data_IF_099449311725
#
_entry.id   IF_099449311725
#
_cell.length_a   1.000
_cell.length_b   1.000
_cell.length_c   1.000
_cell.angle_alpha   90.00
_cell.angle_beta   90.00
_cell.angle_gamma   90.00
#
_symmetry.space_group_name_H-M   'P 1'
#
loop_
_entity.id
_entity.type
_entity.pdbx_description
1 polymer ?
#
# COMPACT_ATOMS: atom_id res chain seq x y z
N UNK A 1 -36.46 -32.71 -4.99
CA UNK A 1 -37.62 -32.46 -3.57
C UNK A 1 -37.16 -31.99 -2.44
N UNK A 2 -37.37 -31.01 -2.17
CA UNK A 2 -37.61 -30.63 -0.77
C UNK A 2 -37.49 -29.61 -0.71
N UNK A 3 -38.54 -28.34 -0.93
CA UNK A 3 -38.23 -27.20 -0.49
C UNK A 3 -38.75 -26.90 0.95
N UNK A 4 -37.47 -25.72 1.55
CA UNK A 4 -38.06 -25.40 2.94
C UNK A 4 -38.07 -23.69 2.51
N UNK A 5 -39.59 -23.61 2.84
CA UNK A 5 -40.31 -22.23 3.15
C UNK A 5 -40.00 -21.84 4.66
N UNK A 6 -39.71 -20.49 5.02
CA UNK A 6 -39.06 -20.21 5.56
C UNK A 6 -40.07 -18.49 6.13
N UNK A 7 -41.23 -18.95 6.84
CA UNK A 7 -42.21 -18.16 7.61
C UNK A 7 -42.47 -17.27 7.49
N UNK A 8 -42.45 -15.78 7.50
CA UNK A 8 -42.70 -14.58 8.37
C UNK A 8 -43.42 -14.72 9.02
N UNK A 9 -43.23 -14.41 10.37
CA UNK A 9 -43.94 -14.15 11.55
C UNK A 9 -44.00 -12.77 11.68
N UNK A 10 -45.29 -12.20 11.17
CA UNK A 10 -46.00 -11.03 11.68
C UNK A 10 -46.87 -11.26 12.83
N UNK A 11 -46.15 -10.31 13.92
CA UNK A 11 -46.96 -10.21 15.70
C UNK A 11 -47.56 -8.81 15.31
N UNK A 12 -49.24 -9.10 15.49
CA UNK A 12 -49.85 -8.18 15.49
C UNK A 12 -49.67 -7.67 16.96
N UNK A 13 -49.87 -5.89 17.28
CA UNK A 13 -49.76 -5.35 17.88
C UNK A 13 -50.85 -4.93 17.94
N UNK A 14 -51.46 -5.30 19.25
CA UNK A 14 -53.04 -5.35 19.94
C UNK A 14 -52.85 -3.42 20.67
N UNK A 15 -53.38 -2.64 20.28
CA UNK A 15 -53.67 -1.26 19.98
C UNK A 15 -54.40 -1.26 21.53
N UNK A 16 -54.63 -1.92 22.61
CA UNK A 16 -55.15 -1.15 23.91
C UNK A 16 -55.10 -0.03 24.77
N UNK A 17 -56.31 1.10 24.45
CA UNK A 17 -56.77 2.36 24.55
C UNK A 17 -57.29 1.80 26.31
N UNK A 18 -56.49 2.25 27.12
CA UNK A 18 -57.27 2.52 28.38
C UNK A 18 -57.37 3.59 28.67
N UNK A 19 -58.21 4.61 29.10
CA UNK A 19 -58.23 5.88 29.55
C UNK A 19 -58.82 5.64 31.05
N UNK A 20 -57.15 6.41 31.72
CA UNK A 20 -57.29 6.59 32.85
C UNK A 20 -56.89 7.80 33.49
N UNK A 21 -57.78 8.90 33.50
CA UNK A 21 -57.00 10.33 34.07
C UNK A 21 -56.55 9.91 35.58
N UNK A 22 -55.43 9.98 35.71
CA UNK A 22 -54.75 10.39 37.09
C UNK A 22 -53.79 11.17 36.79
N UNK A 23 -53.69 12.20 37.70
CA UNK A 23 -52.81 13.11 37.84
C UNK A 23 -51.38 12.19 38.59
N UNK A 24 -50.63 11.63 37.75
CA UNK A 24 -49.30 11.44 38.58
C UNK A 24 -48.30 12.49 37.57
N UNK A 25 -47.50 13.06 38.49
CA UNK A 25 -46.34 13.77 38.25
C UNK A 25 -45.66 13.09 37.73
N UNK A 26 -45.20 12.80 35.87
CA UNK A 26 -43.97 12.08 35.54
C UNK A 26 -42.91 12.70 36.14
N UNK A 27 -41.57 11.46 36.31
CA UNK A 27 -40.85 11.95 37.16
C UNK A 27 -40.26 12.79 35.68
N UNK A 28 -39.49 14.18 35.91
CA UNK A 28 -39.19 14.50 34.89
C UNK A 28 -37.78 13.53 34.97
N UNK A 29 -37.45 13.08 33.38
CA UNK A 29 -36.32 12.51 32.89
C UNK A 29 -35.03 13.55 33.20
N UNK A 30 -34.46 13.41 34.05
CA UNK A 30 -33.13 14.24 33.68
C UNK A 30 -33.03 14.92 32.22
N UNK A 31 -33.36 15.91 32.26
CA UNK A 31 -32.72 16.66 30.35
C UNK A 31 -31.07 16.56 30.38
N UNK A 32 -30.49 15.67 29.74
CA UNK A 32 -29.22 15.16 29.16
C UNK A 32 -29.04 16.32 29.20
N UNK A 33 -28.11 17.05 29.86
CA UNK A 33 -27.17 18.13 29.34
C UNK A 33 -26.39 17.95 28.05
N UNK A 34 -26.93 18.95 26.81
CA UNK A 34 -26.48 18.29 25.98
C UNK A 34 -25.03 18.53 25.54
N UNK A 35 -24.66 19.37 26.69
CA UNK A 35 -22.64 19.69 26.86
C UNK A 35 -22.24 18.25 27.22
N UNK A 36 -22.53 18.04 27.99
CA UNK A 36 -22.39 16.79 28.19
C UNK A 36 -22.32 15.64 27.56
N UNK A 37 -23.40 15.07 26.81
CA UNK A 37 -23.01 14.19 25.83
C UNK A 37 -22.20 14.66 24.53
N UNK A 38 -22.01 16.01 24.26
CA UNK A 38 -20.57 16.71 23.07
C UNK A 38 -19.41 16.42 23.71
N UNK A 39 -19.24 16.31 24.88
CA UNK A 39 -18.12 16.55 25.56
C UNK A 39 -17.66 14.65 25.49
N UNK A 40 -18.54 14.02 26.15
CA UNK A 40 -18.38 12.18 25.84
C UNK A 40 -17.91 11.85 24.71
N UNK A 41 -18.86 12.42 23.61
CA UNK A 41 -18.32 12.04 22.22
C UNK A 41 -17.36 12.62 21.88
N UNK A 42 -16.66 13.79 22.14
CA UNK A 42 -15.32 14.34 21.56
C UNK A 42 -14.43 13.64 22.24
N UNK A 43 -14.66 13.27 23.66
CA UNK A 43 -13.24 12.23 24.36
C UNK A 43 -13.67 10.70 23.52
N UNK A 44 -14.67 10.28 23.42
CA UNK A 44 -14.24 9.44 23.23
C UNK A 44 -13.80 8.92 21.56
N UNK A 45 -14.06 10.00 20.58
CA UNK A 45 -13.24 9.95 19.53
C UNK A 45 -11.61 10.25 19.30
N UNK A 46 -11.58 11.16 20.65
CA UNK A 46 -10.53 11.46 20.51
C UNK A 46 -9.48 10.22 21.13
N UNK A 47 -10.35 9.10 21.95
CA UNK A 47 -9.53 8.04 22.42
C UNK A 47 -9.35 7.08 21.14
N UNK A 48 -10.22 6.83 20.06
CA UNK A 48 -10.31 6.30 19.35
C UNK A 48 -9.18 6.38 18.35
N UNK A 49 -8.99 8.12 18.17
CA UNK A 49 -7.93 8.08 17.47
C UNK A 49 -6.40 8.14 17.68
N UNK A 50 -6.46 8.37 19.11
CA UNK A 50 -4.82 8.03 20.29
C UNK A 50 -4.81 6.40 19.86
N UNK A 51 -6.13 5.78 20.03
CA UNK A 51 -5.01 4.20 19.74
C UNK A 51 -4.93 3.90 18.33
N UNK A 52 -5.45 4.46 17.05
CA UNK A 52 -5.13 4.12 16.22
C UNK A 52 -3.66 4.19 15.72
N UNK A 53 -3.04 5.95 16.23
CA UNK A 53 -1.85 6.24 16.45
C UNK A 53 -0.91 5.45 17.12
N UNK A 54 -1.14 5.13 18.50
CA UNK A 54 -0.39 4.16 19.60
C UNK A 54 -0.30 2.65 18.60
N UNK A 55 -0.92 2.37 18.04
CA UNK A 55 -1.07 0.98 17.11
C UNK A 55 0.26 1.09 16.05
N UNK A 56 0.82 2.10 15.91
CA UNK A 56 2.21 2.47 15.22
C UNK A 56 2.99 3.29 15.78
N UNK A 57 2.96 3.23 17.53
CA UNK A 57 3.95 3.87 18.18
C UNK A 57 4.69 5.05 17.72
N UNK A 58 3.30 5.87 17.13
CA UNK A 58 3.54 7.24 16.35
C UNK A 58 2.83 8.47 17.23
N UNK A 59 2.68 8.32 18.51
CA UNK A 59 1.92 9.62 19.43
C UNK A 59 2.68 10.40 19.73
N UNK A 60 2.36 11.63 19.61
CA UNK A 60 3.26 12.82 20.48
C UNK A 60 3.15 12.93 21.71
N UNK A 61 4.17 13.25 22.63
CA UNK A 61 3.92 13.21 24.02
C UNK A 61 2.85 14.01 24.27
N UNK A 62 2.22 15.11 23.68
CA UNK A 62 1.63 16.22 24.64
C UNK A 62 -0.38 15.38 24.61
N UNK A 63 -0.50 14.47 23.01
CA UNK A 63 -1.31 13.94 23.10
C UNK A 63 -2.33 13.67 23.90
N UNK A 64 -1.75 12.51 24.56
CA UNK A 64 -2.39 11.91 26.25
C UNK A 64 -2.75 12.91 27.21
N UNK A 65 -2.65 13.86 26.95
CA UNK A 65 -1.73 15.07 28.20
C UNK A 65 -3.34 15.87 28.16
N UNK A 66 -3.49 16.59 26.51
CA UNK A 66 -4.56 16.95 26.26
C UNK A 66 -5.93 15.78 26.26
N UNK A 67 -5.87 14.64 26.19
CA UNK A 67 -7.20 14.08 26.61
C UNK A 67 -7.39 13.96 28.03
N UNK A 68 -6.28 13.78 28.88
CA UNK A 68 -6.66 13.90 30.43
C UNK A 68 -7.48 14.86 31.08
N UNK A 69 -6.82 16.09 30.26
CA UNK A 69 -7.09 17.45 30.48
C UNK A 69 -8.64 17.53 29.86
N UNK A 70 -9.19 17.17 29.41
CA UNK A 70 -10.63 17.16 28.27
C UNK A 70 -11.27 16.49 29.40
N UNK A 71 -11.01 15.17 30.00
CA UNK A 71 -11.18 14.16 30.62
C UNK A 71 -11.92 15.13 32.29
N UNK A 72 -10.69 15.51 32.86
CA UNK A 72 -11.23 16.64 33.93
C UNK A 72 -11.40 17.47 33.76
N UNK A 73 -12.01 18.06 32.87
CA UNK A 73 -12.85 19.45 32.53
C UNK A 73 -14.16 18.68 32.29
N UNK A 74 -14.34 17.68 31.77
CA UNK A 74 -16.09 16.87 31.69
C UNK A 74 -16.51 16.49 33.45
N UNK A 75 -15.34 15.71 33.81
CA UNK A 75 -15.58 15.96 35.54
C UNK A 75 -16.17 16.67 36.09
N UNK A 76 -15.54 18.31 35.89
CA UNK A 76 -15.77 19.20 36.97
C UNK A 76 -17.12 20.04 36.01
N UNK A 77 -17.51 19.41 34.87
CA UNK A 77 -19.18 19.95 34.43
C UNK A 77 -18.10 21.53 33.56
N UNK A 78 -17.15 21.31 32.95
CA UNK A 78 -17.13 22.29 31.96
C UNK A 78 -16.53 21.33 30.75
N UNK A 79 -17.67 21.72 29.81
CA UNK A 79 -18.19 20.58 28.70
C UNK A 79 -17.33 21.37 27.59
N UNK A 80 -17.45 22.82 27.92
CA UNK A 80 -16.81 23.67 25.81
C UNK A 80 -15.92 23.55 26.47
N UNK A 81 -14.77 23.22 27.40
CA UNK A 81 -13.31 23.43 27.51
C UNK A 81 -12.89 21.69 27.27
N UNK A 82 -13.70 20.82 27.92
CA UNK A 82 -13.61 19.23 27.15
C UNK A 82 -13.59 19.33 25.89
N UNK A 83 -14.49 19.73 25.33
CA UNK A 83 -14.63 19.34 23.63
C UNK A 83 -13.51 19.85 23.16
N UNK A 84 -13.30 21.41 23.22
CA UNK A 84 -12.23 21.97 23.07
C UNK A 84 -10.41 21.10 23.17
N UNK A 85 -10.71 20.93 24.11
CA UNK A 85 -9.29 19.81 24.42
C UNK A 85 -9.36 18.36 23.94
N UNK A 86 -10.60 17.74 23.40
CA UNK A 86 -10.65 16.46 23.00
C UNK A 86 -10.34 16.45 21.47
N UNK A 87 -10.64 17.89 21.26
CA UNK A 87 -10.40 17.88 19.65
C UNK A 87 -9.08 18.15 19.39
N UNK A 88 -8.22 18.59 20.20
CA UNK A 88 -7.20 19.20 20.24
C UNK A 88 -6.01 17.40 20.26
N UNK A 89 -6.47 17.05 20.85
CA UNK A 89 -6.47 15.68 21.48
C UNK A 89 -6.39 14.64 19.82
N UNK A 90 -7.50 14.91 19.25
CA UNK A 90 -8.02 14.01 18.32
C UNK A 90 -6.94 14.76 17.15
N UNK A 91 -7.45 15.64 16.65
CA UNK A 91 -6.49 16.39 16.05
C UNK A 91 -5.28 15.85 15.48
N UNK A 92 -4.20 16.17 16.75
CA UNK A 92 -3.19 15.68 16.89
C UNK A 92 -2.87 14.16 16.93
N UNK A 93 -3.81 13.16 17.34
CA UNK A 93 -3.24 11.74 16.47
C UNK A 93 -3.65 11.55 15.48
N UNK A 94 -4.83 12.10 14.69
CA UNK A 94 -4.47 12.08 13.28
C UNK A 94 -3.58 12.78 12.41
N UNK A 95 -3.18 13.67 12.89
CA UNK A 95 -1.48 14.49 12.27
C UNK A 95 -0.76 13.41 12.34
N UNK A 96 -0.78 12.41 13.92
CA UNK A 96 0.82 11.67 13.65
C UNK A 96 0.54 10.34 13.31
N UNK A 97 -0.83 9.82 13.33
CA UNK A 97 -1.39 8.87 12.59
C UNK A 97 -0.83 9.14 10.89
N UNK A 98 -1.14 10.38 10.47
CA UNK A 98 -0.97 10.45 8.84
C UNK A 98 0.25 10.62 8.79
N UNK A 99 1.32 11.16 9.21
CA UNK A 99 2.36 11.42 9.45
C UNK A 99 3.41 10.12 9.04
N UNK A 100 2.78 9.12 10.18
CA UNK A 100 3.60 7.93 9.97
C UNK A 100 2.94 7.47 8.61
N UNK A 101 1.85 6.91 8.02
CA UNK A 101 1.86 6.64 6.70
C UNK A 101 2.70 7.48 5.80
N UNK A 102 2.68 8.71 5.79
CA UNK A 102 3.17 9.76 4.55
C UNK A 102 4.88 8.88 4.78
N UNK A 103 5.26 9.10 5.96
CA UNK A 103 6.78 8.36 6.07
C UNK A 103 6.85 6.96 5.26
N UNK A 104 6.45 5.83 5.63
CA UNK A 104 5.88 4.99 5.16
C UNK A 104 5.80 4.86 3.20
N UNK A 105 5.01 5.89 3.13
CA UNK A 105 4.52 6.06 1.39
C UNK A 105 5.26 6.22 0.62
N UNK A 106 6.33 7.32 1.40
CA UNK A 106 7.32 8.13 0.75
C UNK A 106 8.54 6.55 0.70
N UNK A 107 8.83 6.32 1.47
CA UNK A 107 9.72 4.95 1.19
C UNK A 107 9.33 3.77 0.21
N UNK A 108 8.20 3.61 0.02
CA UNK A 108 7.19 2.80 -1.19
C UNK A 108 6.90 3.27 -2.28
N UNK A 109 6.87 4.31 -2.58
CA UNK A 109 7.22 5.04 -3.76
C UNK A 109 8.76 5.25 -4.41
N UNK A 110 9.95 5.53 -3.89
CA UNK A 110 10.83 5.24 -3.87
C UNK A 110 11.24 4.11 -4.50
N UNK A 111 10.82 2.50 -3.94
CA UNK A 111 10.94 1.69 -4.25
C UNK A 111 10.42 0.92 -5.54
N UNK A 112 8.74 1.48 -5.48
CA UNK A 112 8.02 1.40 -6.88
C UNK A 112 8.52 2.30 -8.03
N UNK A 113 8.98 3.56 -7.91
CA UNK A 113 9.70 4.37 -8.80
C UNK A 113 10.95 4.02 -9.92
N UNK A 114 11.69 2.95 -8.76
CA UNK A 114 12.99 2.69 -9.28
C UNK A 114 12.31 1.11 -9.58
N UNK A 115 11.26 0.43 -10.28
CA UNK A 115 11.15 -0.32 -11.44
C UNK A 115 10.75 0.39 -12.32
N UNK A 116 11.59 -0.40 -13.53
CA UNK A 116 11.52 -0.19 -14.89
C UNK A 116 10.18 -0.78 -15.65
N UNK A 117 9.66 -0.58 -16.94
CA UNK A 117 8.56 -1.56 -17.69
C UNK A 117 7.73 -1.10 -17.51
N UNK A 118 7.00 -0.33 -15.98
CA UNK A 118 5.55 -0.16 -15.57
C UNK A 118 4.25 -0.27 -16.76
N UNK A 119 3.32 -1.31 -16.27
CA UNK A 119 2.53 -1.03 -17.00
C UNK A 119 1.41 0.12 -17.25
N UNK A 120 0.82 0.75 -18.19
CA UNK A 120 -0.04 2.01 -17.41
C UNK A 120 -0.77 2.22 -16.54
N UNK A 121 -0.95 0.97 -16.03
CA UNK A 121 -2.41 1.22 -14.61
C UNK A 121 -1.30 1.28 -13.11
N UNK A 122 -0.10 0.79 -13.59
CA UNK A 122 0.82 1.03 -12.34
C UNK A 122 1.82 2.13 -12.65
N UNK A 123 2.03 2.62 -13.68
CA UNK A 123 2.13 4.21 -13.45
C UNK A 123 1.33 4.90 -13.04
N UNK A 124 -0.03 4.62 -13.28
CA UNK A 124 -1.16 5.73 -13.13
C UNK A 124 -1.50 5.49 -11.85
N UNK A 125 -1.51 4.84 -11.15
CA UNK A 125 -1.18 4.20 -9.60
C UNK A 125 -0.18 5.02 -8.99
N UNK A 126 1.06 4.83 -9.35
CA UNK A 126 2.37 5.47 -9.22
C UNK A 126 2.30 7.18 -8.98
N UNK A 127 1.64 7.75 -9.99
CA UNK A 127 1.37 9.19 -10.24
C UNK A 127 0.54 9.59 -9.19
N UNK A 128 -0.62 9.13 -9.25
CA UNK A 128 -1.58 9.42 -8.04
C UNK A 128 -1.32 9.17 -6.52
N UNK A 129 -0.08 8.26 -6.32
CA UNK A 129 0.76 8.49 -4.92
C UNK A 129 1.23 9.19 -5.17
N UNK A 130 2.36 9.98 -5.62
CA UNK A 130 2.96 11.10 -6.04
C UNK A 130 2.69 12.04 -5.41
N UNK A 131 0.77 12.61 -6.08
CA UNK A 131 0.26 13.30 -5.67
C UNK A 131 -0.32 13.46 -4.57
N UNK A 132 -0.81 12.25 -3.80
CA UNK A 132 -1.14 11.87 -2.29
C UNK A 132 0.08 12.33 -1.56
N UNK A 133 1.38 11.86 -1.54
CA UNK A 133 2.46 12.43 -1.22
C UNK A 133 3.05 13.71 -1.33
N UNK A 134 2.54 14.32 -2.17
CA UNK A 134 2.86 15.69 -2.55
C UNK A 134 1.86 17.11 -1.70
N UNK A 135 0.97 16.19 -1.30
CA UNK A 135 -0.57 16.73 -0.36
C UNK A 135 -0.62 16.54 0.85
N UNK A 136 0.14 15.93 1.14
CA UNK A 136 0.60 15.47 2.83
C UNK A 136 -0.68 14.18 2.79
N UNK A 137 -1.35 13.51 2.28
CA UNK A 137 -2.51 12.83 2.34
C UNK A 137 -1.41 11.15 2.40
N UNK A 138 -1.01 11.08 3.46
CA UNK A 138 -0.24 9.91 3.92
C UNK A 138 -0.89 9.01 3.73
N UNK A 139 -2.22 8.27 4.54
CA UNK A 139 -2.62 7.22 4.69
C UNK A 139 -3.11 7.05 3.26
N UNK A 140 -3.45 7.99 2.33
CA UNK A 140 -4.30 7.84 0.93
C UNK A 140 -3.35 7.27 0.09
N UNK A 141 -1.56 7.57 0.12
CA UNK A 141 -0.85 7.18 -0.95
C UNK A 141 -0.21 6.05 -0.43
N UNK A 142 -0.32 5.84 1.09
CA UNK A 142 -0.19 4.15 1.60
C UNK A 142 -0.94 3.57 1.31
N UNK A 143 -2.33 3.38 1.17
CA UNK A 143 -2.96 2.92 0.15
C UNK A 143 -3.26 2.45 -1.10
N UNK A 144 -2.73 3.28 -1.83
CA UNK A 144 -2.08 3.22 -3.10
C UNK A 144 -1.29 2.28 -3.67
N UNK A 145 0.04 2.73 -3.40
CA UNK A 145 1.16 2.03 -3.19
C UNK A 145 1.28 0.57 -2.49
N UNK A 146 0.32 0.11 -1.69
CA UNK A 146 0.19 -1.08 -0.79
C UNK A 146 0.26 -2.07 -2.09
N UNK A 147 -1.46 -2.29 -2.82
CA UNK A 147 -1.08 -2.77 -3.67
C UNK A 147 -0.47 -2.84 -4.84
N UNK A 148 0.36 -1.83 -5.30
CA UNK A 148 1.11 -1.64 -5.95
C UNK A 148 1.89 -2.66 -6.34
N UNK A 149 2.93 -2.30 -4.93
CA UNK A 149 4.47 -3.45 -4.64
C UNK A 149 4.23 -4.68 -4.54
N UNK A 150 2.85 -4.45 -3.93
CA UNK A 150 2.33 -6.19 -3.70
C UNK A 150 2.27 -6.92 -5.32
N UNK A 151 1.50 -5.96 -6.38
CA UNK A 151 1.68 -6.43 -7.49
C UNK A 151 2.69 -6.96 -8.43
N UNK A 152 4.13 -5.46 -7.98
CA UNK A 152 5.08 -5.77 -8.33
C UNK A 152 6.01 -6.98 -7.94
N UNK A 153 6.16 -7.17 -6.52
CA UNK A 153 6.75 -8.12 -6.01
C UNK A 153 6.46 -9.82 -6.49
N UNK A 154 5.11 -9.55 -6.72
CA UNK A 154 4.79 -10.89 -7.40
C UNK A 154 5.18 -11.16 -8.36
N UNK A 155 5.26 -9.83 -9.66
CA UNK A 155 5.89 -10.09 -11.15
C UNK A 155 7.43 -10.51 -11.36
N UNK A 156 8.09 -10.13 -10.00
CA UNK A 156 9.47 -10.37 -9.83
C UNK A 156 9.77 -11.68 -8.89
N UNK A 157 10.92 -11.68 -9.19
CA UNK A 157 11.83 -12.73 -8.37
C UNK A 157 13.12 -12.78 -8.15
N UNK A 158 14.10 -13.09 -7.63
CA UNK A 158 15.13 -13.22 -7.42
C UNK A 158 15.90 -14.85 -7.55
N UNK A 159 16.97 -15.12 -8.32
CA UNK A 159 17.68 -16.11 -8.75
C UNK A 159 18.64 -15.98 -8.79
N UNK A 160 19.27 -17.19 -7.62
CA UNK A 160 20.65 -17.10 -7.73
C UNK A 160 21.53 -17.87 -8.76
N UNK A 161 22.65 -17.30 -9.58
CA UNK A 161 23.53 -17.97 -10.25
C UNK A 161 24.12 -18.87 -9.56
N UNK A 162 23.97 -20.66 -10.20
CA UNK A 162 24.69 -21.91 -9.53
C UNK A 162 25.55 -22.15 -10.74
N UNK A 163 26.98 -22.97 -9.97
CA UNK A 163 27.83 -23.49 -11.43
C UNK A 163 27.12 -23.73 -12.76
N UNK A 164 27.75 -23.49 -13.88
CA UNK A 164 26.99 -24.02 -15.25
C UNK A 164 25.82 -23.17 -15.53
N UNK A 165 25.28 -22.42 -14.87
CA UNK A 165 24.01 -21.29 -15.38
C UNK A 165 24.74 -20.99 -16.33
N UNK A 166 23.79 -20.28 -17.42
CA UNK A 166 23.83 -18.97 -18.37
C UNK A 166 22.62 -18.87 -18.50
N UNK A 167 22.61 -17.63 -18.74
CA UNK A 167 21.21 -16.54 -19.02
C UNK A 167 20.67 -17.30 -19.75
N UNK A 168 20.52 -18.08 -20.99
CA UNK A 168 19.86 -19.20 -21.76
C UNK A 168 19.26 -20.28 -20.95
N UNK A 169 19.65 -21.13 -20.13
CA UNK A 169 19.40 -22.25 -19.33
C UNK A 169 18.58 -21.44 -18.00
N UNK A 170 18.80 -20.39 -17.62
CA UNK A 170 18.04 -19.89 -16.38
C UNK A 170 16.73 -19.19 -16.79
N UNK A 171 16.83 -18.57 -18.21
CA UNK A 171 15.14 -18.16 -18.67
C UNK A 171 14.58 -19.31 -19.50
N UNK A 172 14.94 -20.63 -19.81
CA UNK A 172 14.69 -21.87 -20.03
C UNK A 172 13.88 -22.55 -18.97
N UNK A 173 13.95 -22.07 -17.83
CA UNK A 173 14.05 -23.06 -16.20
C UNK A 173 12.40 -22.31 -16.23
N UNK A 174 11.68 -23.68 -15.59
CA UNK A 174 9.55 -23.20 -15.56
C UNK A 174 9.31 -22.31 -14.34
N UNK A 175 10.25 -21.90 -13.76
CA UNK A 175 10.19 -21.40 -12.61
C UNK A 175 10.70 -19.75 -12.69
N UNK A 176 11.54 -19.58 -14.13
CA UNK A 176 11.82 -18.22 -14.66
C UNK A 176 10.79 -18.35 -16.10
N UNK A 177 10.92 -18.06 -17.26
CA UNK A 177 10.05 -17.91 -18.47
C UNK A 177 9.92 -19.36 -18.99
N UNK A 178 10.32 -20.21 -18.77
CA UNK A 178 10.03 -21.77 -19.31
C UNK A 178 10.43 -21.44 -20.89
N UNK A 179 11.40 -20.26 -21.51
CA UNK A 179 11.29 -19.68 -22.41
C UNK A 179 12.62 -19.49 -22.65
N UNK A 180 14.07 -20.15 -23.29
CA UNK A 180 15.01 -19.78 -23.27
C UNK A 180 15.55 -17.95 -23.95
N UNK A 181 14.63 -17.87 -25.46
CA UNK A 181 14.84 -17.00 -26.18
C UNK A 181 14.02 -15.61 -25.08
N UNK A 182 13.72 -15.32 -24.26
CA UNK A 182 13.57 -14.80 -23.17
C UNK A 182 15.01 -14.13 -22.48
N UNK A 183 15.96 -14.86 -22.49
CA UNK A 183 16.79 -14.56 -21.68
C UNK A 183 17.75 -13.17 -21.58
N UNK A 184 17.48 -11.98 -22.44
CA UNK A 184 17.88 -10.90 -22.70
C UNK A 184 16.62 -9.92 -21.78
N UNK A 185 15.79 -10.41 -21.28
CA UNK A 185 14.82 -9.67 -20.42
C UNK A 185 15.69 -9.59 -19.07
N UNK A 186 16.20 -10.70 -18.19
CA UNK A 186 17.24 -11.05 -17.43
C UNK A 186 18.62 -10.09 -17.44
N UNK A 187 19.45 -10.18 -18.56
CA UNK A 187 20.36 -9.41 -19.17
C UNK A 187 20.04 -7.81 -18.88
N UNK A 188 18.64 -7.71 -19.45
CA UNK A 188 18.60 -6.18 -19.42
C UNK A 188 17.85 -5.44 -18.08
N UNK A 189 17.08 -6.18 -17.24
CA UNK A 189 16.66 -6.27 -15.75
C UNK A 189 18.05 -5.68 -14.60
N UNK A 190 19.26 -6.88 -14.89
CA UNK A 190 20.48 -6.34 -14.43
C UNK A 190 21.73 -5.72 -15.14
N UNK A 191 21.62 -5.04 -15.88
CA UNK A 191 22.51 -4.52 -16.79
C UNK A 191 23.45 -3.60 -15.84
N UNK A 192 23.61 -3.13 -14.89
CA UNK A 192 24.23 -2.87 -13.94
C UNK A 192 25.18 -3.96 -13.27
N UNK A 193 24.46 -4.81 -13.10
CA UNK A 193 25.99 -6.05 -12.39
C UNK A 193 26.21 -7.06 -13.88
N UNK A 194 25.17 -7.11 -15.04
CA UNK A 194 25.62 -8.25 -16.13
C UNK A 194 26.54 -6.85 -16.90
N UNK A 195 28.00 -7.40 -17.29
CA UNK A 195 28.51 -6.41 -18.23
C UNK A 195 28.61 -7.03 -19.59
N UNK A 196 29.08 -8.35 -19.78
CA UNK A 196 28.72 -9.35 -20.47
C UNK A 196 27.72 -10.42 -20.73
N UNK A 197 26.72 -10.63 -21.87
CA UNK A 197 25.76 -11.56 -21.02
C UNK A 197 26.12 -12.92 -21.46
N UNK A 198 27.46 -13.56 -22.08
CA UNK A 198 27.87 -14.66 -22.05
C UNK A 198 28.65 -14.80 -20.23
N UNK A 199 28.79 -14.18 -19.98
CA UNK A 199 29.74 -14.03 -18.72
C UNK A 199 29.19 -13.53 -17.47
N UNK A 200 28.48 -14.46 -16.83
CA UNK A 200 28.19 -14.82 -15.09
C UNK A 200 28.71 -15.41 -14.61
N UNK A 201 28.39 -15.02 -13.32
CA UNK A 201 29.33 -15.96 -12.16
C UNK A 201 28.30 -16.64 -11.07
N UNK A 202 28.62 -17.78 -10.69
CA UNK A 202 27.99 -18.31 -9.48
C UNK A 202 28.02 -17.06 -7.98
N UNK A 203 26.81 -17.20 -7.37
CA UNK A 203 26.76 -16.32 -6.32
C UNK A 203 26.10 -15.00 -6.46
N UNK A 204 25.58 -14.71 -7.94
CA UNK A 204 25.12 -13.71 -8.76
C UNK A 204 23.67 -13.77 -8.38
N UNK A 205 23.23 -12.68 -8.24
CA UNK A 205 21.51 -12.61 -7.72
C UNK A 205 20.86 -11.71 -8.65
N UNK A 206 19.69 -12.29 -9.46
CA UNK A 206 19.12 -11.80 -10.99
C UNK A 206 18.01 -11.17 -10.03
N UNK A 207 17.64 -10.37 -10.73
CA UNK A 207 15.95 -9.70 -10.90
C UNK A 207 15.38 -10.61 -12.26
N UNK A 208 14.13 -11.12 -12.10
CA UNK A 208 13.81 -11.42 -12.95
C UNK A 208 12.31 -10.87 -13.07
N UNK A 209 12.37 -10.21 -14.04
CA UNK A 209 10.56 -9.74 -14.44
C UNK A 209 9.68 -11.20 -14.88
N UNK A 210 8.78 -11.20 -14.07
CA UNK A 210 8.21 -12.49 -14.51
C UNK A 210 6.73 -12.19 -15.17
N UNK A 211 6.38 -10.74 -15.16
CA UNK A 211 5.42 -10.04 -16.15
C UNK A 211 5.57 -8.82 -17.00
N UNK A 212 6.88 -9.12 -17.89
CA UNK A 212 7.33 -8.30 -18.94
C UNK A 212 6.53 -8.02 -20.21
N UNK A 213 6.40 -6.69 -20.42
CA UNK A 213 5.87 -5.63 -21.09
C UNK A 213 5.27 -6.75 -22.25
N UNK A 214 4.59 -6.74 -23.55
CA UNK A 214 4.40 -7.39 -24.41
C UNK A 214 5.65 -6.92 -25.19
N UNK A 215 6.19 -5.24 -25.58
CA UNK A 215 6.67 -4.93 -26.26
C UNK A 215 8.49 -5.12 -25.80
N UNK A 216 8.34 -5.48 -24.80
CA UNK A 216 9.61 -5.96 -24.15
C UNK A 216 10.14 -7.79 -24.67
N UNK A 217 9.13 -8.50 -24.27
CA UNK A 217 8.95 -9.42 -24.75
C UNK A 217 9.34 -9.56 -26.14
N UNK A 218 8.39 -9.01 -27.03
CA UNK A 218 9.07 -9.03 -28.68
C UNK A 218 10.42 -8.76 -28.56
N UNK A 219 10.80 -7.77 -28.23
CA UNK A 219 12.05 -6.76 -28.56
C UNK A 219 13.31 -7.88 -27.99
N UNK A 220 12.75 -8.80 -26.45
CA UNK A 220 14.09 -9.85 -26.10
C UNK A 220 14.05 -11.05 -27.13
N UNK A 221 13.12 -11.29 -27.87
CA UNK A 221 12.74 -12.71 -28.49
C UNK A 221 13.36 -12.46 -29.94
N UNK A 222 13.40 -11.31 -30.44
CA UNK A 222 14.19 -10.53 -31.08
C UNK A 222 15.53 -10.61 -31.50
N UNK A 223 16.02 -9.95 -30.69
CA UNK A 223 17.11 -9.49 -30.29
C UNK A 223 18.16 -11.06 -29.67
N UNK A 224 17.45 -12.17 -29.06
CA UNK A 224 17.86 -13.41 -28.91
C UNK A 224 18.10 -14.16 -30.33
N UNK A 225 17.21 -14.09 -31.22
CA UNK A 225 17.60 -14.68 -32.30
C UNK A 225 17.99 -14.34 -33.38
N UNK A 226 18.73 -12.60 -33.19
CA UNK A 226 19.14 -12.01 -34.52
C UNK A 226 20.42 -11.27 -33.73
N UNK A 227 20.63 -11.71 -32.58
CA UNK A 227 22.41 -11.80 -31.60
C UNK A 227 23.44 -12.61 -32.47
N UNK A 228 24.24 -11.61 -33.17
CA UNK A 228 25.29 -12.19 -34.07
C UNK A 228 26.39 -13.16 -32.97
N UNK A 229 27.46 -13.30 -33.77
CA UNK A 229 28.59 -14.40 -32.99
C UNK A 229 29.15 -14.01 -31.98
N UNK A 230 29.32 -14.32 -30.24
CA UNK A 230 29.20 -14.18 -28.97
C UNK A 230 30.94 -14.25 -28.92
N UNK A 231 31.68 -13.77 -27.72
CA UNK A 231 33.02 -13.87 -27.43
C UNK A 231 32.87 -13.57 -25.65
N UNK A 232 33.60 -14.62 -25.44
CA UNK A 232 33.39 -14.35 -23.86
C UNK A 232 34.46 -12.95 -23.13
N UNK A 233 33.87 -12.33 -22.12
CA UNK A 233 34.61 -11.11 -22.41
C UNK A 233 34.59 -9.51 -23.19
N UNK A 234 33.84 -9.64 -23.67
CA UNK A 234 33.45 -9.03 -25.18
C UNK A 234 32.06 -8.51 -25.19
N UNK A 235 31.79 -7.26 -24.94
CA UNK A 235 30.05 -6.86 -24.73
C UNK A 235 29.87 -6.71 -26.17
N UNK A 236 28.98 -7.81 -27.05
CA UNK A 236 28.56 -7.30 -28.15
C UNK A 236 28.05 -5.55 -28.42
N UNK A 237 28.17 -5.46 -29.89
CA UNK A 237 27.24 -4.43 -30.46
C UNK A 237 25.72 -4.52 -30.46
N UNK A 238 25.26 -5.72 -30.33
CA UNK A 238 23.95 -5.85 -30.64
C UNK A 238 23.53 -6.07 -28.93
N UNK A 239 23.78 -6.25 -28.27
CA UNK A 239 23.67 -6.02 -27.00
C UNK A 239 23.77 -5.09 -26.16
N UNK A 240 25.06 -3.74 -26.85
CA UNK A 240 24.60 -2.46 -26.28
C UNK A 240 23.38 -1.92 -26.58
N UNK A 241 23.36 -2.36 -28.24
CA UNK A 241 22.10 -1.52 -28.90
C UNK A 241 20.68 -2.10 -28.52
N UNK A 242 20.14 -3.42 -27.78
CA UNK A 242 19.35 -4.02 -26.67
C UNK A 242 19.28 -2.86 -25.96
N UNK A 243 20.19 -2.77 -24.67
CA UNK A 243 19.98 -2.17 -24.13
C UNK A 243 19.97 -0.49 -23.90
N UNK A 244 19.87 -0.22 -25.39
CA UNK A 244 19.30 1.11 -25.53
C UNK A 244 20.53 2.28 -25.57
N UNK A 245 21.91 1.59 -25.48
CA UNK A 245 23.06 2.41 -26.20
C UNK A 245 23.31 2.85 -27.34
N UNK A 246 23.72 4.02 -27.47
CA UNK A 246 24.36 4.85 -28.97
C UNK A 246 25.55 3.90 -29.47
N UNK A 247 25.90 3.80 -30.39
CA UNK A 247 26.95 3.05 -31.01
C UNK A 247 28.08 4.36 -30.93
N UNK A 248 29.11 4.50 -29.74
CA UNK A 248 30.48 5.15 -30.48
C UNK A 248 30.52 4.54 -32.08
N UNK A 249 31.03 5.22 -32.93
CA UNK A 249 31.60 5.32 -34.38
C UNK A 249 32.96 5.98 -33.33
N UNK A 250 33.78 4.63 -33.27
CA UNK A 250 34.81 4.64 -33.30
C UNK A 250 36.15 5.36 -34.89
#
# INVERSE_FOLDING_TARGET
>A
MKTNVFGRLLVPVLLVLSLLAGCASTPKEPAVDQGSAQAEQAIAAAEAAIAKANANDWIWRDTEKFLQQAQDAAAKGDSEAAVSLANKARNQAELAENQYYLEQAKAMFKEASAVQGLNASQQNALSEADKAIRNAEGRKAYDLLTPLLAEIRAASMQYEVVSGDSLWAISGKPETYNNPYQWPLIFKANRDQIKDADLIHPGQTFDVDRNPSASDLESAVNHARNRGAWSIGVREDSDRRFLGGSLRLQ
#
